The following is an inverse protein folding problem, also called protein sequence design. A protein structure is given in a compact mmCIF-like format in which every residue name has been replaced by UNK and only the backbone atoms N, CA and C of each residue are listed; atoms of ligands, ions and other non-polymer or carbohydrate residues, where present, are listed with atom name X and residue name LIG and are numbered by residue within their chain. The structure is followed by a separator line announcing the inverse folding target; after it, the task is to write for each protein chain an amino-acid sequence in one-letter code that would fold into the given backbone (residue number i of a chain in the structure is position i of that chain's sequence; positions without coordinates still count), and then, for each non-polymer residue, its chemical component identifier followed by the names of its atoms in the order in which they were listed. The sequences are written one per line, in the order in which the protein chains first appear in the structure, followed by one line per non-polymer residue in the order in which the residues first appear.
data_IF_723311534124
#
_entry.id   IF_723311534124
#
_cell.length_a   1.000
_cell.length_b   1.000
_cell.length_c   1.000
_cell.angle_alpha   90.00
_cell.angle_beta   90.00
_cell.angle_gamma   90.00
#
_symmetry.space_group_name_H-M   'P 1'
#
loop_
_entity.id
_entity.type
_entity.pdbx_description
1 polymer ?
#
# COMPACT_ATOMS: atom_id res chain seq x y z
N UNK A 1 25.53 17.87 -44.48
CA UNK A 1 25.94 16.64 -44.53
C UNK A 1 25.60 15.78 -43.40
N UNK A 2 24.39 15.15 -43.68
CA UNK A 2 24.30 13.79 -42.61
C UNK A 2 24.76 12.71 -42.91
N UNK A 3 25.54 12.25 -41.28
CA UNK A 3 25.57 10.37 -41.67
C UNK A 3 25.45 10.24 -40.31
N UNK A 4 24.87 9.04 -39.38
CA UNK A 4 23.86 8.49 -40.15
C UNK A 4 23.44 7.25 -38.71
N UNK A 5 22.43 7.20 -38.39
CA UNK A 5 22.01 6.49 -37.49
C UNK A 5 21.79 4.84 -37.86
N UNK A 6 23.08 3.29 -37.66
CA UNK A 6 22.50 2.45 -38.00
C UNK A 6 21.29 2.28 -37.24
N UNK A 7 19.87 1.76 -37.45
CA UNK A 7 18.85 1.11 -36.90
C UNK A 7 18.71 -0.60 -36.68
N UNK A 8 19.39 -0.46 -35.91
CA UNK A 8 19.17 -2.61 -35.46
C UNK A 8 17.78 -2.75 -35.19
N UNK A 9 17.15 -3.45 -36.38
CA UNK A 9 15.84 -3.98 -36.47
C UNK A 9 15.45 -4.82 -35.65
N UNK A 10 14.63 -3.98 -34.52
CA UNK A 10 13.96 -5.62 -33.45
C UNK A 10 13.12 -5.70 -34.05
N UNK A 11 13.29 -7.34 -34.65
CA UNK A 11 12.74 -8.34 -34.94
C UNK A 11 11.50 -8.47 -34.60
N UNK A 12 9.60 -8.20 -34.91
CA UNK A 12 8.92 -7.83 -35.11
C UNK A 12 8.26 -9.33 -34.09
N UNK A 13 7.04 -8.67 -32.98
CA UNK A 13 7.10 -9.94 -31.85
C UNK A 13 6.34 -10.86 -32.46
N UNK A 14 5.61 -10.91 -34.18
CA UNK A 14 4.95 -12.12 -34.48
C UNK A 14 5.83 -13.57 -34.89
N UNK A 15 7.51 -13.31 -35.13
CA UNK A 15 8.06 -14.19 -35.31
C UNK A 15 9.00 -15.23 -34.13
N UNK A 16 8.49 -14.89 -32.82
CA UNK A 16 8.55 -15.62 -31.62
C UNK A 16 7.25 -16.35 -31.38
N UNK A 17 5.81 -15.74 -31.72
CA UNK A 17 5.39 -16.74 -31.83
C UNK A 17 5.14 -17.90 -32.53
N UNK A 18 5.48 -18.02 -33.80
CA UNK A 18 6.07 -19.20 -33.95
C UNK A 18 6.19 -20.43 -33.47
N UNK A 19 7.38 -20.15 -32.11
CA UNK A 19 7.55 -21.24 -31.73
C UNK A 19 7.45 -21.72 -30.23
N UNK A 20 5.66 -21.36 -30.72
CA UNK A 20 4.95 -21.32 -29.19
C UNK A 20 3.57 -22.01 -29.92
N UNK A 21 3.25 -22.25 -31.41
CA UNK A 21 2.38 -23.27 -31.97
C UNK A 21 2.75 -24.46 -31.94
N UNK A 22 1.91 -25.48 -31.41
CA UNK A 22 2.35 -26.81 -31.74
C UNK A 22 2.28 -27.52 -33.39
N UNK A 23 3.51 -28.12 -33.63
CA UNK A 23 2.88 -28.55 -35.39
C UNK A 23 1.93 -29.55 -35.29
N UNK A 24 0.90 -29.77 -36.02
CA UNK A 24 -0.27 -30.59 -36.16
C UNK A 24 0.29 -32.19 -36.24
N UNK A 25 0.32 -33.24 -35.47
CA UNK A 25 0.79 -34.44 -35.42
C UNK A 25 1.74 -34.69 -34.88
N UNK A 26 2.20 -34.52 -33.35
CA UNK A 26 3.50 -35.51 -32.67
C UNK A 26 2.75 -36.40 -31.69
N UNK A 27 2.99 -37.59 -31.23
CA UNK A 27 2.62 -38.56 -30.41
C UNK A 27 3.81 -37.45 -29.49
N UNK A 28 3.33 -37.00 -28.31
CA UNK A 28 4.73 -36.89 -27.19
C UNK A 28 4.29 -35.72 -26.34
N UNK A 29 3.18 -35.11 -26.63
CA UNK A 29 3.15 -34.30 -25.70
C UNK A 29 2.63 -34.93 -24.16
N UNK A 30 3.82 -34.22 -23.45
CA UNK A 30 2.71 -34.96 -21.71
C UNK A 30 1.59 -34.02 -21.42
N UNK A 31 0.58 -34.53 -21.59
CA UNK A 31 -0.60 -33.96 -21.07
C UNK A 31 -0.29 -33.59 -19.76
N UNK A 32 -0.88 -32.77 -19.17
CA UNK A 32 -1.10 -32.29 -17.77
C UNK A 32 -1.15 -33.76 -16.89
N UNK A 33 -0.55 -33.98 -15.86
CA UNK A 33 -1.24 -34.61 -14.73
C UNK A 33 -2.31 -34.91 -14.57
N UNK A 34 -3.19 -35.84 -14.42
CA UNK A 34 -4.45 -35.82 -14.37
C UNK A 34 -4.97 -35.20 -12.88
N UNK A 35 -4.02 -35.08 -11.68
CA UNK A 35 -4.15 -34.20 -10.61
C UNK A 35 -4.34 -32.83 -10.63
N UNK A 36 -3.15 -32.09 -11.74
CA UNK A 36 -3.21 -30.76 -12.28
C UNK A 36 -4.53 -30.41 -12.79
N UNK A 37 -4.97 -31.21 -13.63
CA UNK A 37 -6.39 -30.85 -14.62
C UNK A 37 -7.41 -30.89 -13.70
N UNK A 38 -7.84 -31.93 -12.21
CA UNK A 38 -8.67 -31.69 -11.31
C UNK A 38 -9.03 -30.84 -10.67
N UNK A 39 -7.62 -30.29 -10.06
CA UNK A 39 -7.28 -29.30 -9.74
C UNK A 39 -7.52 -27.69 -9.62
N UNK A 40 -7.39 -27.80 -10.90
CA UNK A 40 -7.56 -26.34 -11.95
C UNK A 40 -9.49 -26.40 -12.19
N UNK A 41 -9.95 -27.35 -12.47
CA UNK A 41 -11.44 -27.28 -12.52
C UNK A 41 -12.05 -27.65 -11.38
N UNK A 42 -11.56 -27.70 -10.22
CA UNK A 42 -12.08 -27.64 -8.78
C UNK A 42 -12.13 -26.04 -8.05
N UNK A 43 -10.89 -25.85 -8.56
CA UNK A 43 -10.67 -24.19 -8.15
C UNK A 43 -11.25 -23.30 -8.90
N UNK A 44 -11.79 -23.84 -9.98
CA UNK A 44 -12.76 -22.76 -11.24
C UNK A 44 -14.15 -23.02 -10.08
N UNK A 45 -14.51 -24.06 -10.52
CA UNK A 45 -15.78 -24.41 -9.63
C UNK A 45 -16.20 -23.79 -8.65
N UNK A 46 -15.52 -23.41 -7.94
CA UNK A 46 -15.25 -22.17 -6.53
C UNK A 46 -15.31 -21.16 -7.01
N UNK A 47 -14.99 -20.83 -7.83
CA UNK A 47 -14.63 -19.04 -8.36
C UNK A 47 -13.56 -18.94 -7.87
N UNK A 48 -12.45 -19.63 -8.05
CA UNK A 48 -10.32 -19.20 -7.83
C UNK A 48 -10.28 -19.04 -8.88
N UNK A 49 -9.64 -18.53 -9.12
CA UNK A 49 -8.38 -17.93 -10.12
C UNK A 49 -7.07 -19.58 -10.13
N UNK A 50 -7.29 -20.11 -10.87
CA UNK A 50 -5.88 -21.39 -10.85
C UNK A 50 -4.80 -20.96 -11.44
N UNK A 51 -3.42 -20.64 -10.96
CA UNK A 51 -2.21 -20.78 -11.40
C UNK A 51 -1.21 -21.48 -10.46
N UNK A 52 -0.20 -21.61 -10.98
CA UNK A 52 0.95 -22.35 -10.71
C UNK A 52 2.34 -21.94 -10.59
N UNK A 53 3.44 -21.90 -10.21
CA UNK A 53 4.83 -21.66 -10.59
C UNK A 53 5.31 -22.51 -11.78
N UNK A 54 5.87 -21.31 -12.75
CA UNK A 54 6.73 -22.50 -13.63
C UNK A 54 8.06 -22.60 -13.12
N UNK A 55 8.67 -23.54 -12.85
CA UNK A 55 10.12 -23.64 -12.33
C UNK A 55 11.05 -23.77 -14.15
N UNK A 56 10.34 -24.34 -14.76
CA UNK A 56 11.29 -24.63 -16.32
C UNK A 56 10.43 -24.99 -17.74
N UNK A 57 10.87 -25.25 -18.41
CA UNK A 57 10.40 -24.80 -20.00
C UNK A 57 9.36 -26.04 -19.88
N UNK A 58 9.47 -27.02 -19.34
CA UNK A 58 8.50 -28.22 -19.52
C UNK A 58 7.04 -27.74 -18.91
N UNK A 59 7.06 -27.07 -17.26
CA UNK A 59 6.28 -26.82 -16.83
C UNK A 59 5.58 -25.44 -16.84
N UNK A 60 6.24 -24.44 -17.54
CA UNK A 60 5.82 -23.43 -17.98
C UNK A 60 4.56 -23.95 -19.47
N UNK A 61 5.59 -25.17 -20.38
CA UNK A 61 4.65 -25.32 -21.14
C UNK A 61 3.09 -26.10 -20.85
N UNK A 62 3.42 -26.95 -19.87
CA UNK A 62 1.93 -27.39 -19.30
C UNK A 62 1.37 -26.80 -18.60
N UNK A 63 1.41 -25.64 -18.00
CA UNK A 63 0.66 -24.47 -17.68
C UNK A 63 -0.14 -23.72 -18.30
N UNK A 64 0.41 -23.82 -19.63
CA UNK A 64 0.08 -22.61 -20.50
C UNK A 64 -0.62 -23.87 -21.64
N UNK A 65 -0.63 -24.50 -21.74
CA UNK A 65 -1.91 -25.64 -22.09
C UNK A 65 -2.98 -26.24 -21.44
N UNK A 66 -2.58 -26.15 -20.30
CA UNK A 66 -4.06 -26.07 -19.00
C UNK A 66 -4.87 -25.09 -19.40
N UNK A 67 -4.36 -23.65 -20.06
CA UNK A 67 -5.23 -22.30 -20.08
C UNK A 67 -4.53 -21.56 -18.75
N UNK A 68 -3.80 -21.78 -18.09
CA UNK A 68 -3.81 -20.85 -16.65
C UNK A 68 -4.28 -19.37 -16.95
N UNK A 69 -4.80 -18.28 -16.38
CA UNK A 69 -4.62 -17.12 -16.39
C UNK A 69 -3.56 -15.82 -16.75
N UNK A 70 -2.66 -16.71 -15.53
CA UNK A 70 -1.58 -15.61 -15.03
C UNK A 70 -0.06 -17.00 -14.87
N UNK A 71 0.78 -16.39 -15.07
CA UNK A 71 2.19 -17.37 -14.90
C UNK A 71 2.75 -16.97 -13.49
N UNK A 72 3.41 -17.89 -12.80
CA UNK A 72 3.88 -17.44 -11.39
C UNK A 72 5.59 -17.93 -11.94
N UNK A 73 6.74 -16.70 -11.76
CA UNK A 73 8.37 -17.26 -11.19
C UNK A 73 8.40 -17.68 -10.13
N UNK A 74 8.93 -18.90 -9.77
CA UNK A 74 9.25 -18.41 -8.39
C UNK A 74 10.83 -17.35 -8.00
N UNK A 75 10.98 -17.11 -6.84
CA UNK A 75 11.90 -16.40 -6.56
C UNK A 75 13.50 -17.22 -7.05
N UNK A 76 13.62 -18.61 -6.98
CA UNK A 76 15.02 -19.53 -7.17
C UNK A 76 15.02 -19.51 -8.82
N UNK A 77 13.83 -19.06 -9.70
CA UNK A 77 14.14 -18.77 -11.14
C UNK A 77 14.07 -17.64 -11.97
N UNK A 78 14.14 -16.80 -10.93
CA UNK A 78 14.86 -15.26 -10.87
C UNK A 78 15.62 -14.91 -12.25
N UNK A 79 16.69 -15.33 -11.52
CA UNK A 79 17.56 -14.98 -12.38
C UNK A 79 17.71 -16.30 -13.83
N UNK A 80 16.98 -17.21 -13.71
CA UNK A 80 16.90 -17.70 -15.11
C UNK A 80 16.14 -17.44 -16.44
N UNK A 81 16.99 -16.64 -16.95
CA UNK A 81 16.23 -15.22 -18.07
C UNK A 81 16.06 -16.32 -19.61
N UNK A 82 16.47 -17.56 -19.69
CA UNK A 82 15.82 -18.04 -20.74
C UNK A 82 14.49 -18.24 -20.20
N UNK A 83 14.08 -18.86 -19.47
CA UNK A 83 12.83 -19.57 -19.13
C UNK A 83 11.89 -17.78 -18.37
N UNK A 84 12.11 -16.74 -18.73
CA UNK A 84 11.91 -15.88 -18.64
C UNK A 84 11.09 -14.93 -19.56
N UNK A 85 12.59 -14.90 -20.80
CA UNK A 85 11.98 -14.80 -22.14
C UNK A 85 10.96 -15.86 -22.58
N UNK A 86 10.46 -16.84 -22.36
CA UNK A 86 9.79 -17.62 -22.83
C UNK A 86 8.03 -17.67 -21.83
N UNK A 87 8.27 -17.35 -20.46
CA UNK A 87 7.23 -16.57 -19.98
C UNK A 87 6.48 -15.50 -20.65
N UNK A 88 7.63 -14.64 -21.07
CA UNK A 88 6.90 -13.05 -21.68
C UNK A 88 6.23 -13.19 -22.74
N UNK A 89 6.92 -14.44 -23.52
CA UNK A 89 6.39 -14.72 -24.78
C UNK A 89 4.76 -15.09 -25.22
N UNK A 90 4.69 -15.77 -23.26
CA UNK A 90 3.47 -16.61 -23.89
C UNK A 90 2.21 -15.25 -23.88
N UNK A 91 2.56 -14.36 -23.25
CA UNK A 91 1.32 -13.07 -23.44
C UNK A 91 0.44 -12.57 -22.30
N UNK A 92 0.72 -14.01 -21.34
CA UNK A 92 0.41 -14.12 -19.90
C UNK A 92 0.75 -13.00 -18.88
N UNK A 93 -0.08 -12.67 -18.02
CA UNK A 93 0.43 -11.54 -17.07
C UNK A 93 1.64 -13.00 -16.53
N UNK A 94 2.83 -12.34 -15.93
CA UNK A 94 3.98 -12.65 -15.39
C UNK A 94 4.08 -12.21 -14.06
N UNK A 95 3.88 -13.24 -13.07
CA UNK A 95 4.18 -12.68 -11.08
C UNK A 95 5.56 -13.15 -11.11
N UNK A 96 6.80 -12.41 -10.84
CA UNK A 96 7.88 -12.79 -10.55
C UNK A 96 8.31 -12.17 -8.84
N UNK A 97 8.39 -13.49 -8.20
CA UNK A 97 9.10 -13.04 -6.69
C UNK A 97 10.63 -12.98 -6.82
N UNK A 98 11.01 -11.99 -5.58
CA UNK A 98 12.33 -11.24 -5.85
C UNK A 98 13.13 -12.07 -4.43
N UNK A 99 12.94 -12.82 -3.81
CA UNK A 99 13.87 -13.27 -2.65
C UNK A 99 14.97 -14.13 -3.36
N UNK A 100 15.89 -14.25 -2.47
CA UNK A 100 17.61 -14.51 -2.63
C UNK A 100 17.98 -13.50 -3.65
N UNK A 101 17.68 -12.60 -4.03
CA UNK A 101 17.74 -11.52 -5.42
C UNK A 101 18.55 -9.98 -4.96
N UNK A 102 19.44 -9.60 -5.66
CA UNK A 102 19.91 -8.36 -5.37
C UNK A 102 19.09 -7.50 -6.73
N UNK A 103 19.36 -6.29 -6.43
CA UNK A 103 18.72 -5.83 -7.66
C UNK A 103 19.09 -5.33 -8.46
N UNK A 104 20.29 -5.96 -8.76
CA UNK A 104 20.91 -6.24 -10.52
C UNK A 104 19.91 -7.07 -10.74
N UNK A 105 20.17 -8.51 -10.18
CA UNK A 105 19.11 -9.52 -10.62
C UNK A 105 17.74 -9.12 -11.08
N UNK A 106 17.78 -8.72 -10.18
CA UNK A 106 15.65 -8.36 -10.38
C UNK A 106 15.73 -7.02 -11.53
N UNK A 107 17.17 -6.12 -11.96
CA UNK A 107 16.79 -5.57 -13.26
C UNK A 107 17.53 -6.14 -14.18
N UNK A 108 17.98 -7.59 -14.37
CA UNK A 108 17.98 -7.88 -15.72
C UNK A 108 16.79 -9.06 -16.04
N UNK A 109 15.95 -9.41 -14.75
CA UNK A 109 14.77 -10.14 -14.89
C UNK A 109 13.33 -8.90 -15.91
N UNK A 110 13.23 -7.79 -14.83
CA UNK A 110 12.36 -6.98 -15.84
C UNK A 110 12.78 -6.75 -17.29
N UNK A 111 13.91 -6.31 -17.33
CA UNK A 111 15.08 -5.93 -18.45
C UNK A 111 14.56 -6.76 -19.58
N UNK A 112 14.65 -8.34 -19.22
CA UNK A 112 14.24 -9.64 -19.79
C UNK A 112 12.70 -9.72 -20.68
N UNK A 113 11.82 -9.52 -19.28
CA UNK A 113 10.70 -10.20 -19.56
C UNK A 113 9.70 -8.53 -20.58
N UNK A 114 10.82 -7.31 -20.13
CA UNK A 114 9.75 -6.38 -21.04
C UNK A 114 10.40 -6.34 -22.28
N UNK A 115 11.08 -7.11 -22.96
CA UNK A 115 11.45 -7.31 -24.32
C UNK A 115 10.06 -8.04 -25.34
N UNK A 116 9.12 -8.57 -24.19
CA UNK A 116 8.10 -9.26 -24.59
C UNK A 116 6.62 -8.75 -24.29
N UNK A 117 6.61 -8.22 -22.90
CA UNK A 117 5.68 -8.41 -22.44
C UNK A 117 5.44 -6.88 -20.99
N UNK A 118 4.79 -5.80 -21.03
CA UNK A 118 4.85 -5.03 -19.86
C UNK A 118 3.75 -5.78 -18.90
N UNK A 119 3.22 -6.62 -19.32
CA UNK A 119 1.92 -7.55 -18.06
C UNK A 119 2.95 -8.31 -16.77
N UNK A 120 3.57 -7.08 -15.99
CA UNK A 120 3.99 -7.91 -14.81
C UNK A 120 4.21 -7.46 -13.65
N UNK A 121 4.24 -8.44 -12.73
CA UNK A 121 3.77 -8.28 -11.30
C UNK A 121 5.05 -8.38 -10.43
N UNK A 122 5.45 -7.73 -9.58
CA UNK A 122 6.54 -7.99 -9.03
C UNK A 122 6.43 -8.21 -7.30
N UNK A 123 6.36 -9.50 -6.78
CA UNK A 123 6.69 -9.40 -4.75
C UNK A 123 7.90 -9.46 -4.62
N UNK A 124 7.67 -8.93 -3.45
CA UNK A 124 8.85 -8.83 -2.34
C UNK A 124 8.77 -10.13 -1.41
N UNK A 125 9.97 -10.10 -1.71
CA UNK A 125 10.00 -11.23 -0.75
C UNK A 125 11.09 -11.91 -0.06
N UNK A 126 11.39 -12.39 0.86
CA UNK A 126 12.66 -12.84 1.46
C UNK A 126 12.18 -14.72 1.87
N UNK A 127 13.29 -15.20 1.21
CA UNK A 127 13.04 -16.86 1.21
C UNK A 127 13.39 -17.92 2.20
N UNK A 128 13.03 -16.90 3.69
CA UNK A 128 13.73 -17.44 5.08
C UNK A 128 12.18 -18.19 5.48
N UNK A 129 12.55 -19.29 5.88
CA UNK A 129 11.28 -19.86 6.17
C UNK A 129 11.01 -20.42 7.88
N UNK A 130 10.71 -20.13 8.47
CA UNK A 130 10.11 -18.92 8.59
C UNK A 130 10.95 -17.45 8.16
N UNK A 131 10.62 -16.43 7.81
CA UNK A 131 11.50 -15.01 8.11
C UNK A 131 11.66 -14.25 9.19
N UNK A 132 12.27 -13.51 9.97
CA UNK A 132 12.11 -13.58 11.20
C UNK A 132 11.41 -11.80 10.96
N UNK A 133 10.79 -11.35 12.04
CA UNK A 133 10.42 -10.31 11.14
C UNK A 133 11.06 -9.16 11.17
N UNK A 134 12.47 -8.83 11.80
CA UNK A 134 12.94 -7.68 11.50
C UNK A 134 13.99 -8.19 9.99
N UNK A 135 13.74 -9.11 9.46
CA UNK A 135 14.38 -9.18 7.74
C UNK A 135 13.50 -9.28 6.89
N UNK A 136 11.71 -8.57 6.98
CA UNK A 136 11.15 -9.05 6.33
C UNK A 136 11.04 -7.56 5.42
N UNK A 137 11.68 -6.49 5.62
CA UNK A 137 11.75 -5.60 4.83
C UNK A 137 10.48 -4.49 3.76
N UNK A 138 9.40 -4.80 4.80
CA UNK A 138 8.69 -4.11 4.17
C UNK A 138 8.62 -2.66 3.09
N UNK A 139 9.61 -2.00 3.17
CA UNK A 139 9.67 -0.28 2.81
C UNK A 139 10.50 -1.01 1.66
N UNK A 140 11.18 -1.65 0.99
CA UNK A 140 11.15 -2.41 -0.36
C UNK A 140 10.29 -2.70 -1.52
N UNK A 141 9.14 -2.91 -0.89
CA UNK A 141 8.08 -2.84 -2.12
C UNK A 141 7.76 -1.38 -2.27
N UNK A 142 8.14 -0.59 -1.73
CA UNK A 142 7.73 1.12 -2.25
C UNK A 142 9.00 1.41 -3.22
N UNK A 143 10.22 0.80 -2.65
CA UNK A 143 11.17 0.99 -4.02
C UNK A 143 10.92 0.20 -5.28
N UNK A 144 10.53 -0.79 -5.23
CA UNK A 144 10.48 -2.18 -6.31
C UNK A 144 9.40 -0.99 -7.02
N UNK A 145 8.64 -0.59 -6.68
CA UNK A 145 7.38 0.30 -7.44
C UNK A 145 7.90 1.30 -8.03
N UNK A 146 8.76 1.81 -7.07
CA UNK A 146 9.21 3.65 -7.80
C UNK A 146 10.08 3.63 -8.96
N UNK A 147 11.01 2.40 -8.60
CA UNK A 147 12.11 1.73 -9.92
C UNK A 147 11.83 1.22 -11.08
N UNK A 148 10.71 -0.07 -10.90
CA UNK A 148 10.00 -0.02 -12.03
C UNK A 148 8.82 0.22 -12.98
N UNK A 149 8.02 1.01 -11.80
CA UNK A 149 6.82 1.61 -12.19
C UNK A 149 5.93 0.94 -12.61
N UNK A 150 5.78 -0.55 -11.78
CA UNK A 150 5.11 -1.60 -11.75
C UNK A 150 4.21 -2.31 -10.77
N UNK A 151 3.18 -2.62 -11.01
CA UNK A 151 2.67 -3.01 -10.11
C UNK A 151 3.53 -4.51 -8.89
N UNK A 152 3.34 -3.56 -7.73
CA UNK A 152 4.18 -4.22 -6.41
C UNK A 152 3.21 -5.17 -5.63
N UNK A 153 3.69 -7.17 -5.19
CA UNK A 153 2.88 -7.27 -4.61
C UNK A 153 3.99 -7.97 -2.98
N UNK A 154 3.43 -8.43 -2.21
CA UNK A 154 3.85 -9.04 -1.12
C UNK A 154 3.62 -10.30 -1.41
N UNK A 155 4.75 -11.46 -1.12
CA UNK A 155 4.90 -12.89 -0.71
C UNK A 155 5.88 -13.11 0.47
N UNK A 156 5.03 -13.50 1.29
CA UNK A 156 5.50 -13.39 3.13
C UNK A 156 5.89 -14.97 3.89
N UNK A 157 6.73 -15.10 4.07
CA UNK A 157 7.30 -16.77 5.14
C UNK A 157 7.53 -16.26 6.16
N UNK A 158 7.16 -15.56 6.98
CA UNK A 158 7.57 -14.67 8.37
C UNK A 158 5.95 -15.56 9.28
N UNK A 159 6.30 -15.93 10.45
CA UNK A 159 5.40 -16.66 11.16
C UNK A 159 4.18 -16.25 11.37
N UNK A 160 3.97 -14.72 11.89
CA UNK A 160 2.63 -13.95 12.29
C UNK A 160 2.35 -13.31 10.98
N UNK A 161 1.14 -12.69 11.17
CA UNK A 161 0.29 -12.14 10.50
C UNK A 161 0.77 -10.24 10.80
N UNK A 162 1.18 -10.14 11.35
CA UNK A 162 1.88 -8.47 11.61
C UNK A 162 2.27 -7.94 10.42
N UNK A 163 3.94 -8.68 10.37
CA UNK A 163 3.91 -8.33 8.53
C UNK A 163 3.52 -8.03 7.50
N UNK A 164 2.19 -8.85 7.34
CA UNK A 164 1.64 -9.27 6.05
C UNK A 164 0.24 -8.30 6.30
N UNK A 165 -0.40 -7.90 7.78
CA UNK A 165 -1.52 -7.20 7.42
C UNK A 165 -0.73 -5.57 7.30
N UNK A 166 0.60 -5.33 8.17
CA UNK A 166 1.21 -4.03 7.73
C UNK A 166 1.98 -4.08 6.31
N UNK A 167 2.14 -4.90 5.28
CA UNK A 167 2.33 -4.60 4.00
C UNK A 167 1.18 -4.12 2.96
N UNK A 168 -0.17 -4.31 3.34
CA UNK A 168 -1.24 -3.25 2.90
C UNK A 168 -1.18 -1.64 3.15
N UNK A 169 -0.24 -0.97 3.93
CA UNK A 169 0.18 -0.01 4.01
C UNK A 169 0.75 0.79 3.13
N UNK A 170 1.34 -0.49 1.88
CA UNK A 170 2.45 -0.18 1.04
C UNK A 170 1.68 -0.42 0.02
N UNK A 171 0.17 -0.75 0.02
CA UNK A 171 -0.74 -0.60 -1.47
C UNK A 171 -0.47 -2.16 -2.37
N UNK A 172 -0.04 -3.03 -1.83
CA UNK A 172 -0.22 -4.63 -2.61
C UNK A 172 -0.95 -4.76 -3.65
N UNK A 173 -0.62 -5.19 -4.73
CA UNK A 173 -1.94 -5.74 -5.63
C UNK A 173 -1.47 -7.43 -5.59
N UNK A 174 -0.88 -8.09 -5.13
CA UNK A 174 -1.06 -9.21 -4.13
C UNK A 174 -0.58 -9.43 -3.39
N UNK A 175 -1.08 -10.25 -2.59
CA UNK A 175 -0.77 -10.83 -0.96
C UNK A 175 -0.66 -12.13 -1.06
N UNK A 176 0.68 -13.05 -0.78
CA UNK A 176 0.85 -14.29 -1.08
C UNK A 176 1.25 -14.62 0.46
N UNK A 177 0.71 -16.26 0.39
CA UNK A 177 0.99 -16.88 2.09
C UNK A 177 0.71 -18.22 1.08
N UNK A 178 1.43 -19.30 2.01
CA UNK A 178 1.45 -20.15 2.04
C UNK A 178 0.25 -20.86 3.05
N UNK A 179 -0.26 -21.89 2.66
CA UNK A 179 -1.82 -22.54 2.92
C UNK A 179 -1.57 -23.83 3.45
N UNK A 180 -2.11 -24.19 4.40
CA UNK A 180 -1.92 -25.64 4.59
C UNK A 180 -3.20 -26.03 5.78
N UNK A 181 -3.94 -27.16 5.64
CA UNK A 181 -4.78 -28.12 6.38
C UNK A 181 -4.12 -28.11 7.33
N UNK A 182 -2.61 -28.71 8.08
CA UNK A 182 -2.49 -29.11 9.37
C UNK A 182 -1.07 -28.44 9.17
N UNK A 183 -0.15 -27.84 10.18
CA UNK A 183 1.12 -27.59 10.14
C UNK A 183 2.09 -28.85 10.27
N UNK A 184 2.06 -29.93 11.45
CA UNK A 184 2.15 -31.35 11.50
C UNK A 184 2.61 -31.99 10.12
N UNK A 185 2.07 -31.64 8.83
CA UNK A 185 1.84 -32.73 7.92
C UNK A 185 3.53 -32.38 7.67
N UNK A 186 4.17 -33.48 7.19
CA UNK A 186 5.49 -33.56 6.62
C UNK A 186 6.48 -32.49 5.06
N UNK A 187 6.89 -31.70 5.30
CA UNK A 187 7.62 -30.83 4.72
C UNK A 187 7.52 -29.52 5.17
N UNK A 188 8.45 -28.76 4.58
CA UNK A 188 9.47 -27.28 5.53
C UNK A 188 8.54 -26.37 5.55
N UNK A 189 7.47 -26.29 4.76
CA UNK A 189 6.73 -25.09 4.22
C UNK A 189 5.18 -25.11 4.95
N UNK A 190 5.24 -26.15 5.38
CA UNK A 190 4.02 -26.28 5.90
C UNK A 190 4.22 -25.77 7.98
N UNK A 191 5.23 -25.38 8.29
CA UNK A 191 5.81 -24.54 9.40
C UNK A 191 4.94 -23.00 9.36
N UNK A 192 5.69 -22.68 8.29
CA UNK A 192 5.48 -21.33 7.69
C UNK A 192 3.98 -20.98 6.94
N UNK A 193 3.52 -22.08 6.96
CA UNK A 193 1.98 -21.86 6.19
C UNK A 193 0.64 -21.81 6.89
N UNK A 194 -0.52 -21.22 6.69
CA UNK A 194 -1.51 -20.74 7.23
C UNK A 194 -2.66 -21.85 7.31
N UNK A 195 -2.91 -21.85 8.59
CA UNK A 195 -4.67 -22.57 8.55
C UNK A 195 -5.53 -22.17 7.84
N UNK A 196 -6.48 -22.73 7.54
CA UNK A 196 -7.97 -22.47 7.06
C UNK A 196 -8.11 -20.59 7.97
N UNK A 197 -8.33 -21.07 9.35
CA UNK A 197 -9.25 -19.85 10.08
C UNK A 197 -7.72 -18.90 10.59
N UNK A 198 -6.39 -19.27 10.49
CA UNK A 198 -5.46 -18.38 10.63
C UNK A 198 -5.08 -17.28 9.09
N UNK A 199 -6.19 -18.37 7.79
CA UNK A 199 -5.91 -17.38 6.51
C UNK A 199 -6.57 -16.40 6.50
N UNK A 200 -8.23 -16.99 7.23
CA UNK A 200 -9.16 -15.86 6.71
C UNK A 200 -9.21 -15.00 7.90
N UNK A 201 -7.99 -15.47 9.17
CA UNK A 201 -8.25 -13.84 10.39
C UNK A 201 -7.06 -13.15 9.12
N UNK A 202 -6.30 -13.40 8.55
CA UNK A 202 -5.57 -12.40 7.75
C UNK A 202 -6.33 -11.85 6.73
N UNK A 203 -6.96 -12.30 6.35
CA UNK A 203 -7.86 -11.87 5.02
C UNK A 203 -8.72 -10.85 5.95
N UNK A 204 -9.37 -11.08 6.57
CA UNK A 204 -10.50 -10.23 7.65
C UNK A 204 -9.51 -8.72 8.19
N UNK A 205 -7.87 -9.17 8.50
CA UNK A 205 -7.42 -8.24 9.12
C UNK A 205 -6.63 -6.94 7.77
N UNK A 206 -6.41 -7.55 6.74
CA UNK A 206 -6.07 -6.73 5.54
C UNK A 206 -7.35 -5.99 4.99
N UNK A 207 -8.54 -6.57 4.80
CA UNK A 207 -9.69 -6.09 4.82
C UNK A 207 -10.01 -4.93 5.76
N UNK A 208 -9.42 -4.99 6.84
CA UNK A 208 -9.74 -3.68 8.33
C UNK A 208 -8.28 -2.65 7.75
N UNK A 209 -7.39 -3.25 7.41
CA UNK A 209 -6.42 -2.05 7.31
C UNK A 209 -6.45 -1.51 5.60
N UNK A 210 -6.76 -2.00 4.78
CA UNK A 210 -7.66 -1.30 3.46
C UNK A 210 -8.56 -0.41 4.14
N UNK A 211 -9.49 -0.55 4.51
CA UNK A 211 -10.19 0.08 4.99
C UNK A 211 -10.02 1.31 5.75
N UNK A 212 -9.06 1.36 6.53
CA UNK A 212 -8.54 2.13 7.67
C UNK A 212 -7.32 3.17 6.65
N UNK A 213 -7.21 2.84 5.24
CA UNK A 213 -6.25 3.40 4.62
C UNK A 213 -6.81 4.49 3.52
N UNK A 214 -7.93 4.58 3.17
CA UNK A 214 -9.07 5.37 2.60
C UNK A 214 -8.61 6.67 2.34
N UNK A 215 -8.74 7.27 3.81
CA UNK A 215 -8.85 8.69 4.29
C UNK A 215 -6.82 9.17 4.21
N UNK A 216 -7.25 10.31 2.96
CA UNK A 216 -5.61 10.46 3.35
C UNK A 216 -5.43 11.74 3.24
N UNK A 217 -6.75 12.73 3.74
CA UNK A 217 -6.70 13.96 3.76
C UNK A 217 -7.54 14.27 5.89
N UNK A 218 -6.20 14.64 6.47
CA UNK A 218 -6.81 15.07 8.15
C UNK A 218 -8.32 15.94 7.65
N UNK A 219 -9.39 15.26 8.47
CA UNK A 219 -10.21 16.18 8.58
C UNK A 219 -10.89 15.22 9.77
N UNK A 220 -12.08 16.52 10.38
CA UNK A 220 -12.79 15.69 11.51
C UNK A 220 -14.64 15.19 11.11
N UNK A 221 -14.08 13.86 11.36
CA UNK A 221 -15.70 13.48 11.22
C UNK A 221 -16.71 13.66 11.70
N UNK A 222 -18.46 13.56 11.57
CA UNK A 222 -19.38 13.36 12.14
C UNK A 222 -19.46 13.22 13.52
N UNK A 223 -18.86 11.90 13.41
CA UNK A 223 -18.77 11.08 14.77
C UNK A 223 -18.32 11.60 15.86
N UNK A 224 -16.88 11.89 15.06
CA UNK A 224 -16.08 13.00 15.88
C UNK A 224 -16.47 14.30 16.77
N UNK A 225 -17.09 14.86 16.18
CA UNK A 225 -17.95 16.32 16.51
C UNK A 225 -18.08 16.31 17.17
N UNK A 226 -19.27 15.51 17.94
CA UNK A 226 -19.47 15.25 19.44
C UNK A 226 -18.39 15.26 20.77
N UNK A 227 -17.25 15.06 20.31
CA UNK A 227 -15.70 15.01 21.14
C UNK A 227 -15.88 17.07 21.26
N UNK A 228 -16.25 17.53 20.10
CA UNK A 228 -15.62 18.53 20.34
C UNK A 228 -16.15 19.68 22.03
N UNK A 229 -16.96 19.11 22.53
CA UNK A 229 -17.04 19.77 24.10
C UNK A 229 -16.08 19.59 24.75
N UNK A 230 -14.91 18.48 24.41
CA UNK A 230 -13.65 18.29 25.24
C UNK A 230 -12.74 19.52 25.20
N UNK A 231 -13.14 20.29 24.00
CA UNK A 231 -11.73 21.26 24.03
C UNK A 231 -12.55 22.68 24.57
N UNK A 232 -11.09 23.39 25.12
CA UNK A 232 -11.39 24.01 25.99
C UNK A 232 -11.33 25.29 25.11
N UNK A 233 -12.15 26.34 25.21
CA UNK A 233 -12.23 27.82 24.97
C UNK A 233 -11.52 28.67 25.97
N UNK A 234 -11.09 30.13 25.13
CA UNK A 234 -10.69 31.10 25.96
C UNK A 234 -12.03 31.44 27.06
N UNK A 235 -11.24 31.94 28.23
CA UNK A 235 -12.48 32.76 29.53
C UNK A 235 -11.45 33.13 29.88
N UNK A 236 -12.19 34.26 30.36
CA UNK A 236 -10.50 35.47 31.53
C UNK A 236 -10.93 34.29 32.98
N UNK A 237 -9.76 34.82 33.26
CA UNK A 237 -9.10 34.29 34.26
C UNK A 237 -9.49 34.81 35.70
N UNK A 238 -9.80 36.23 35.32
CA UNK A 238 -10.23 37.03 36.55
C UNK A 238 -11.40 38.13 36.51
N UNK A 239 -12.09 39.13 37.42
CA UNK A 239 -12.92 40.23 36.62
C UNK A 239 -11.70 40.92 36.42
N UNK A 240 -12.58 41.91 35.32
CA UNK A 240 -11.80 42.90 34.83
C UNK A 240 -12.57 44.29 34.22
N UNK A 241 -12.28 45.29 34.60
CA UNK A 241 -13.01 46.46 33.70
C UNK A 241 -12.93 46.99 32.63
N UNK A 242 -14.32 47.56 32.16
CA UNK A 242 -14.10 48.22 30.81
C UNK A 242 -12.74 48.82 30.60
N UNK A 243 -12.51 48.80 29.37
CA UNK A 243 -11.07 49.77 29.03
C UNK A 243 -10.16 48.89 29.35
N UNK A 244 -9.69 48.05 30.13
CA UNK A 244 -8.70 47.19 30.38
C UNK A 244 -7.98 46.63 29.04
N UNK A 245 -6.55 46.51 29.16
CA UNK A 245 -6.12 45.97 28.20
C UNK A 245 -5.50 44.56 28.69
N UNK A 246 -5.85 43.27 28.08
CA UNK A 246 -5.85 41.74 28.38
C UNK A 246 -4.15 41.78 28.38
N UNK A 247 -3.60 41.22 29.53
CA UNK A 247 -2.52 40.62 29.35
C UNK A 247 -2.51 38.98 29.45
N UNK A 248 -1.31 38.38 29.82
CA UNK A 248 -1.71 36.98 29.28
C UNK A 248 -2.07 35.82 30.24
N UNK A 249 -2.01 37.01 31.52
CA UNK A 249 -2.41 36.46 33.12
C UNK A 249 -4.19 36.39 33.04
N UNK A 250 -4.86 37.56 32.04
CA UNK A 250 -5.90 37.53 32.24
C UNK A 250 -6.63 36.47 31.59
N UNK A 251 -6.36 35.97 30.66
CA UNK A 251 -7.18 34.62 30.03
C UNK A 251 -6.55 33.18 30.33
N UNK A 252 -7.66 32.44 30.56
CA UNK A 252 -7.30 31.25 31.03
C UNK A 252 -8.08 30.36 29.28
N UNK A 253 -7.91 28.75 29.15
CA UNK A 253 -8.36 28.22 28.65
C UNK A 253 -8.80 27.24 29.67
N UNK A 254 -10.20 26.78 29.18
CA UNK A 254 -10.96 25.99 30.43
C UNK A 254 -12.05 25.12 29.78
N UNK A 255 -12.43 23.63 30.32
CA UNK A 255 -13.28 22.49 29.60
C UNK A 255 -14.57 22.89 30.58
N UNK A 256 -15.38 22.13 30.06
CA UNK A 256 -15.86 22.49 28.96
C UNK A 256 -16.52 23.49 27.98
N UNK A 257 -16.38 24.03 26.88
CA UNK A 257 -17.09 24.91 26.47
C UNK A 257 -16.79 24.86 24.86
N UNK A 258 -17.88 25.79 23.98
CA UNK A 258 -18.02 25.95 22.66
C UNK A 258 -17.71 27.38 22.20
N UNK A 259 -17.17 28.51 23.36
CA UNK A 259 -16.39 29.55 23.37
C UNK A 259 -15.28 29.60 22.43
N UNK A 260 -15.06 30.73 22.22
CA UNK A 260 -13.91 31.02 21.51
C UNK A 260 -12.23 30.62 21.64
N UNK A 261 -11.71 29.92 20.57
CA UNK A 261 -10.86 28.72 20.47
C UNK A 261 -9.65 29.42 20.85
N UNK A 262 -8.73 28.64 21.64
CA UNK A 262 -7.56 29.15 21.81
C UNK A 262 -6.27 29.31 21.09
N UNK A 263 -6.53 28.94 19.88
CA UNK A 263 -6.29 29.34 18.48
C UNK A 263 -6.39 30.77 17.92
N UNK A 264 -7.31 31.12 19.06
CA UNK A 264 -7.20 32.78 18.74
C UNK A 264 -6.45 33.93 19.94
N UNK A 265 -6.10 32.73 20.55
CA UNK A 265 -5.31 33.82 21.95
C UNK A 265 -4.33 34.83 21.35
N UNK A 266 -3.35 34.58 20.67
CA UNK A 266 -2.84 36.12 20.15
C UNK A 266 -3.47 37.22 19.91
N UNK A 267 -4.75 36.67 19.30
CA UNK A 267 -5.78 37.74 18.83
C UNK A 267 -6.30 38.43 20.11
N UNK A 268 -6.25 37.81 20.93
CA UNK A 268 -7.18 38.63 21.93
C UNK A 268 -6.36 39.19 23.07
N UNK A 269 -5.47 38.57 23.50
CA UNK A 269 -3.74 39.23 24.19
C UNK A 269 -3.88 40.66 23.43
N UNK A 270 -3.33 41.69 24.32
CA UNK A 270 -3.51 42.89 24.15
C UNK A 270 -4.58 43.81 23.61
N UNK A 271 -5.54 43.14 23.09
CA UNK A 271 -7.19 43.38 22.72
C UNK A 271 -7.63 44.27 24.42
N UNK A 272 -8.32 45.59 23.75
CA UNK A 272 -8.90 46.44 25.00
C UNK A 272 -10.13 45.63 24.95
N UNK A 273 -10.86 46.05 26.49
CA UNK A 273 -12.02 45.64 26.93
C UNK A 273 -13.06 46.36 26.33
N UNK A 274 -13.97 46.36 25.42
CA UNK A 274 -15.26 47.50 25.57
C UNK A 274 -16.20 47.87 26.39
N UNK A 275 -16.45 46.24 27.29
CA UNK A 275 -17.42 46.28 28.48
C UNK A 275 -16.65 45.62 29.72
N UNK A 276 -16.86 45.72 30.86
CA UNK A 276 -16.26 44.81 32.05
C UNK A 276 -17.04 42.97 31.76
N UNK A 277 -16.23 42.12 32.28
CA UNK A 277 -16.27 40.58 32.42
C UNK A 277 -15.78 40.15 33.58
N UNK A 278 -16.36 39.11 33.59
CA UNK A 278 -15.98 38.25 34.88
C UNK A 278 -15.16 37.38 34.82
N UNK A 279 -14.60 36.65 36.00
CA UNK A 279 -13.87 35.34 35.87
C UNK A 279 -14.87 34.37 35.48
N UNK A 280 -14.13 33.25 34.19
CA UNK A 280 -14.82 31.92 33.76
C UNK A 280 -15.77 32.25 32.38
N UNK A 281 -16.47 34.05 32.28
CA UNK A 281 -16.66 33.92 31.18
C UNK A 281 -15.94 33.53 29.67
N UNK A 282 -16.62 33.75 29.07
CA UNK A 282 -16.09 33.16 27.55
C UNK A 282 -15.57 34.27 27.20
N UNK A 283 -14.56 34.09 26.35
CA UNK A 283 -13.69 35.26 25.50
C UNK A 283 -15.05 35.55 24.18
N UNK A 284 -15.26 36.65 23.79
CA UNK A 284 -15.70 36.68 22.23
C UNK A 284 -15.04 37.85 21.99
N UNK A 285 -14.91 37.89 20.91
CA UNK A 285 -14.25 39.02 19.96
C UNK A 285 -15.36 40.29 20.05
N UNK A 286 -16.88 40.05 19.87
CA UNK A 286 -18.11 42.03 20.14
C UNK A 286 -17.46 42.51 21.61
N UNK A 287 -17.23 41.89 22.50
CA UNK A 287 -16.43 42.93 23.96
C UNK A 287 -14.96 43.57 23.51
N UNK A 288 -14.13 42.92 22.75
CA UNK A 288 -12.77 43.13 22.43
C UNK A 288 -12.83 44.24 21.50
N UNK A 289 -11.86 45.02 21.29
CA UNK A 289 -11.37 45.81 20.38
C UNK A 289 -9.56 45.50 20.21
N UNK A 290 -9.91 44.80 19.52
CA UNK A 290 -8.21 44.41 18.72
C UNK A 290 -7.11 45.28 18.65
N UNK A 291 -6.25 44.90 19.17
CA UNK A 291 -4.90 45.53 18.96
C UNK A 291 -4.51 45.33 17.37
N UNK A 292 -4.48 46.79 16.81
CA UNK A 292 -3.80 47.11 15.36
C UNK A 292 -2.45 46.34 15.44
N UNK A 293 -2.28 44.87 14.26
CA UNK A 293 -0.88 44.63 14.20
C UNK A 293 -0.04 45.03 13.28
N UNK A 294 1.29 45.12 13.81
CA UNK A 294 2.53 45.30 13.36
C UNK A 294 2.59 44.78 12.02
N UNK A 295 1.91 43.91 11.45
CA UNK A 295 2.22 43.49 9.76
C UNK A 295 0.73 43.11 9.29
N UNK A 296 0.79 42.95 8.02
CA UNK A 296 -0.71 42.60 7.54
C UNK A 296 -0.81 41.06 7.37
N UNK A 297 0.59 39.99 6.88
CA UNK A 297 0.39 39.00 6.18
C UNK A 297 -0.19 37.64 7.44
N UNK A 298 -0.35 37.71 8.33
CA UNK A 298 -0.68 36.64 9.26
C UNK A 298 -2.06 36.68 9.71
N UNK A 299 -2.67 37.97 10.10
CA UNK A 299 -4.41 37.91 10.56
C UNK A 299 -5.07 37.13 9.39
N UNK A 300 -4.80 37.70 8.02
CA UNK A 300 -5.37 36.93 7.04
C UNK A 300 -5.34 35.33 7.00
N UNK A 301 -4.47 34.51 7.22
CA UNK A 301 -4.21 33.37 7.64
C UNK A 301 -4.87 32.37 9.00
N UNK A 302 -5.05 33.56 9.84
CA UNK A 302 -5.62 33.05 10.76
C UNK A 302 -7.01 33.36 11.27
N UNK A 303 -7.46 34.34 10.56
CA UNK A 303 -9.07 34.28 10.57
C UNK A 303 -9.49 33.36 9.23
N UNK A 304 -8.99 33.25 7.91
CA UNK A 304 -9.44 32.25 7.46
C UNK A 304 -9.93 30.61 8.01
N UNK A 305 -8.76 30.73 8.61
CA UNK A 305 -8.16 29.32 9.72
C UNK A 305 -9.24 29.17 10.94
N UNK A 306 -9.66 30.38 11.89
CA UNK A 306 -11.17 30.44 12.48
C UNK A 306 -12.50 30.37 11.56
N UNK A 307 -12.67 30.42 10.71
CA UNK A 307 -14.33 30.67 10.51
C UNK A 307 -14.15 29.45 9.49
N UNK A 308 -13.54 28.39 9.54
CA UNK A 308 -13.25 27.55 8.45
C UNK A 308 -14.79 26.21 9.34
N UNK A 309 -15.82 26.37 8.35
CA UNK A 309 -16.36 25.55 7.59
C UNK A 309 -15.97 25.06 6.54
#
# INVERSE_FOLDING_TARGET
MPSGRAGRALRRPQQLRRHLRPPPGRPGTARPGPALVELKALAESLGLTFFASAWDAPSLRLLTELGVELLKIPSADLVTLPLLRLAGATGLPVVISTGMSRLADIDAAVATLKQTTDRIIILHCNSSYPCPDEQVGLPVMDLLRRRYGLPVGYSGHEQELGPTVASTAFAPVIIERHFTLDRALPGTDHKASLTPDAFAAMAAMVRQAEAAMRVSRKQVFPGEAAAAKLRKPLVYARDLPAGHVLGPEDVACKCPGDGLSPVAYDLVVGGRLLAKVRQDEAVRFDVLALAARSKPDEAAQTAKAISGC
#
